data_IF_545294586171
#
_entry.id   IF_545294586171
#
_cell.length_a   1.000
_cell.length_b   1.000
_cell.length_c   1.000
_cell.angle_alpha   90.00
_cell.angle_beta   90.00
_cell.angle_gamma   90.00
#
_symmetry.space_group_name_H-M   'P 1'
#
loop_
_entity.id
_entity.type
_entity.pdbx_description
1 polymer ?
#
# COMPACT_ATOMS: atom_id res chain seq x y z
N UNK A 1 14.10 -12.31 -27.41
CA UNK A 1 13.57 -10.55 -26.79
C UNK A 1 13.93 -11.01 -24.64
N UNK A 2 15.33 -10.48 -24.15
CA UNK A 2 15.63 -10.45 -22.68
C UNK A 2 14.26 -9.71 -22.48
N UNK A 3 13.23 -10.93 -21.42
CA UNK A 3 12.22 -9.76 -20.92
C UNK A 3 13.03 -9.33 -19.68
N UNK A 4 12.79 -7.65 -19.56
CA UNK A 4 13.17 -7.11 -18.58
C UNK A 4 11.92 -6.05 -17.93
N UNK A 5 12.40 -6.48 -16.36
CA UNK A 5 11.33 -6.01 -15.55
C UNK A 5 12.50 -4.53 -15.10
N UNK A 6 11.31 -3.26 -15.49
CA UNK A 6 12.39 -1.97 -15.31
C UNK A 6 11.25 -1.34 -14.28
N UNK A 7 11.76 -0.45 -13.06
CA UNK A 7 11.47 0.31 -12.35
C UNK A 7 11.45 1.65 -12.59
N UNK A 8 10.32 2.54 -12.27
CA UNK A 8 10.42 3.94 -12.37
C UNK A 8 9.17 4.47 -12.02
N UNK A 9 9.74 5.99 -11.41
CA UNK A 9 9.04 6.77 -10.83
C UNK A 9 7.55 6.74 -11.51
N UNK A 10 6.49 6.67 -10.58
CA UNK A 10 5.00 6.88 -11.00
C UNK A 10 4.90 8.38 -11.50
N UNK A 11 4.57 8.73 -12.92
CA UNK A 11 3.76 10.26 -13.42
C UNK A 11 2.40 10.03 -12.74
N UNK A 12 1.98 11.39 -12.87
CA UNK A 12 0.85 11.67 -13.23
C UNK A 12 -0.78 11.11 -13.64
N UNK A 13 -0.27 10.76 -14.97
CA UNK A 13 -1.34 10.00 -15.96
C UNK A 13 -1.20 8.54 -15.42
N UNK A 14 -0.13 7.62 -14.81
CA UNK A 14 -0.74 6.24 -14.19
C UNK A 14 -1.20 6.23 -12.90
N UNK A 15 -1.97 7.32 -12.60
CA UNK A 15 -2.95 7.36 -11.26
C UNK A 15 -4.16 6.37 -11.48
N UNK A 16 -4.54 5.78 -13.17
CA UNK A 16 -5.95 4.64 -13.13
C UNK A 16 -5.03 3.68 -12.82
N UNK A 17 -3.89 3.62 -13.58
CA UNK A 17 -3.18 1.95 -12.96
C UNK A 17 -3.14 1.97 -11.33
N UNK A 18 -2.55 3.11 -11.09
CA UNK A 18 -2.08 3.18 -9.70
C UNK A 18 -3.68 2.56 -8.98
N UNK A 19 -4.62 3.40 -8.46
CA UNK A 19 -5.77 3.33 -8.42
C UNK A 19 -6.00 1.45 -8.80
N UNK A 20 -6.08 1.04 -9.87
CA UNK A 20 -6.37 -0.63 -9.69
C UNK A 20 -5.29 -1.64 -9.18
N UNK A 21 -4.47 -1.09 -8.86
CA UNK A 21 -3.18 -2.18 -8.55
C UNK A 21 -3.35 -2.02 -6.65
N UNK A 22 -3.60 -0.46 -6.36
CA UNK A 22 -3.72 -0.09 -4.98
C UNK A 22 -5.01 -0.93 -4.87
N UNK A 23 -6.24 -0.92 -5.16
CA UNK A 23 -7.15 -2.01 -5.08
C UNK A 23 -6.41 -3.30 -4.67
N UNK A 24 -6.01 -3.64 -6.17
CA UNK A 24 -5.11 -5.04 -5.63
C UNK A 24 -4.49 -5.58 -4.39
N UNK A 25 -3.90 -4.36 -4.31
CA UNK A 25 -2.98 -4.33 -2.99
C UNK A 25 -3.59 -4.55 -1.82
N UNK A 26 -5.25 -3.86 -1.68
CA UNK A 26 -5.91 -3.71 -0.64
C UNK A 26 -6.87 -4.49 -0.05
N UNK A 27 -7.44 -5.43 -1.37
CA UNK A 27 -8.45 -6.44 -1.15
C UNK A 27 -9.28 -6.18 -0.98
N UNK A 28 -9.96 -5.08 -1.70
CA UNK A 28 -11.44 -4.14 -2.13
C UNK A 28 -11.27 -3.15 -0.62
N UNK A 29 -10.45 -3.18 0.42
CA UNK A 29 -10.55 -1.86 1.67
C UNK A 29 -10.70 -0.60 0.62
N UNK A 30 -9.16 -0.49 -0.56
CA UNK A 30 -9.24 1.12 -1.05
C UNK A 30 -10.88 1.33 -1.87
N UNK A 31 -11.24 0.75 -2.18
CA UNK A 31 -12.83 0.55 -2.84
C UNK A 31 -13.90 1.05 -1.99
N UNK A 32 -14.12 0.26 -0.71
CA UNK A 32 -14.61 0.43 0.52
C UNK A 32 -14.44 2.18 0.66
N UNK A 33 -13.03 2.15 0.54
CA UNK A 33 -13.10 3.89 1.22
C UNK A 33 -13.26 4.71 0.53
N UNK A 34 -12.91 4.99 -1.25
CA UNK A 34 -13.35 5.38 -1.79
C UNK A 34 -15.29 5.37 -2.10
N UNK A 35 -15.44 4.27 -1.85
CA UNK A 35 -17.18 4.46 -1.97
C UNK A 35 -17.63 5.70 -1.24
N UNK A 36 -17.39 6.00 0.01
CA UNK A 36 -17.51 7.18 0.64
C UNK A 36 -18.08 8.67 -0.64
N UNK A 37 -17.10 8.84 -1.12
CA UNK A 37 -16.99 9.67 -2.27
C UNK A 37 -18.34 9.73 -2.89
N UNK A 38 -18.92 8.61 -3.65
CA UNK A 38 -20.00 7.98 -4.32
C UNK A 38 -21.01 8.19 -3.79
N UNK A 39 -20.91 7.84 -2.36
CA UNK A 39 -22.30 8.03 -1.25
C UNK A 39 -22.70 9.82 -0.82
N UNK A 40 -21.60 10.59 -1.53
CA UNK A 40 -21.62 11.76 -1.55
C UNK A 40 -22.29 12.78 -2.61
N UNK A 41 -21.94 12.10 -3.67
CA UNK A 41 -22.44 12.37 -5.24
C UNK A 41 -20.90 13.29 -5.29
N UNK A 42 -19.86 13.18 -4.95
CA UNK A 42 -18.87 13.96 -5.53
C UNK A 42 -17.93 13.13 -6.62
N UNK A 43 -18.56 12.44 -6.98
CA UNK A 43 -17.75 11.16 -8.05
C UNK A 43 -18.61 10.19 -8.43
N UNK A 44 -18.69 9.12 -9.29
CA UNK A 44 -19.66 8.27 -10.52
C UNK A 44 -18.96 7.17 -9.93
N UNK A 45 -17.72 6.57 -9.25
CA UNK A 45 -17.34 5.23 -9.21
C UNK A 45 -16.73 5.44 -8.09
N UNK A 46 -16.26 4.13 -7.37
CA UNK A 46 -15.04 4.54 -6.34
C UNK A 46 -13.40 4.48 -6.98
N UNK A 47 -13.70 3.95 -7.93
CA UNK A 47 -12.45 3.86 -9.06
C UNK A 47 -11.85 5.06 -9.34
N UNK A 48 -13.32 6.11 -10.05
CA UNK A 48 -12.88 7.63 -10.38
C UNK A 48 -12.66 8.20 -9.09
N UNK A 49 -12.62 8.20 -7.93
CA UNK A 49 -12.56 8.78 -6.83
C UNK A 49 -11.02 8.31 -6.88
N UNK A 50 -10.31 6.81 -6.49
CA UNK A 50 -9.24 6.38 -6.45
C UNK A 50 -8.43 7.31 -7.25
N UNK A 51 -8.68 7.39 -8.48
CA UNK A 51 -7.86 8.17 -9.82
C UNK A 51 -7.93 9.15 -9.23
N UNK A 52 -8.95 9.75 -8.39
CA UNK A 52 -8.64 11.28 -8.41
C UNK A 52 -7.71 11.50 -7.34
N UNK A 53 -7.47 10.70 -6.54
CA UNK A 53 -6.93 11.02 -5.30
C UNK A 53 -5.52 10.55 -5.45
N UNK A 54 -5.15 9.43 -6.14
CA UNK A 54 -3.71 9.66 -6.56
C UNK A 54 -3.15 10.31 -7.77
N UNK A 55 -3.69 11.02 -8.30
CA UNK A 55 -3.27 12.29 -9.03
C UNK A 55 -3.30 13.43 -8.25
N UNK A 56 -3.00 13.41 -7.24
CA UNK A 56 -2.95 14.89 -6.14
C UNK A 56 -1.67 14.78 -5.98
N UNK A 57 -1.26 16.61 -6.10
CA UNK A 57 0.16 16.46 -6.39
C UNK A 57 0.72 16.90 -4.70
N UNK A 58 0.04 16.62 -3.31
CA UNK A 58 0.54 17.17 -2.21
C UNK A 58 -0.49 16.10 -1.03
N UNK A 59 -0.72 14.96 -1.92
CA UNK A 59 -1.63 14.00 -0.87
C UNK A 59 -0.14 12.95 -0.55
N UNK A 60 0.23 12.72 0.41
CA UNK A 60 0.96 11.37 1.31
C UNK A 60 0.34 9.83 0.19
N UNK A 61 1.20 9.07 -0.09
CA UNK A 61 0.93 7.93 -0.86
C UNK A 61 -0.05 8.37 -2.56
N UNK A 62 -0.08 9.42 -3.00
CA UNK A 62 -0.02 9.97 -3.95
C UNK A 62 0.76 9.59 -5.41
N UNK A 63 0.83 9.82 -6.79
CA UNK A 63 1.43 9.28 -7.59
C UNK A 63 3.31 9.61 -7.25
N UNK A 64 3.34 10.73 -6.73
CA UNK A 64 5.05 11.19 -6.74
C UNK A 64 5.61 9.93 -5.23
N UNK A 65 4.80 9.18 -5.03
CA UNK A 65 5.42 8.18 -3.71
C UNK A 65 5.11 7.12 -4.40
N UNK A 66 4.65 6.83 -5.62
CA UNK A 66 4.84 5.45 -6.12
C UNK A 66 6.07 5.09 -7.12
N UNK A 67 6.20 4.32 -6.98
CA UNK A 67 7.20 3.23 -8.09
C UNK A 67 6.18 2.08 -8.87
N UNK A 68 6.55 2.44 -10.27
CA UNK A 68 6.03 1.42 -11.25
C UNK A 68 6.62 0.78 -11.15
N UNK A 69 6.17 -1.01 -11.77
CA UNK A 69 7.12 -1.65 -12.30
C UNK A 69 6.61 -2.19 -13.51
N UNK A 70 7.42 -2.08 -14.77
CA UNK A 70 7.24 -1.97 -16.14
C UNK A 70 8.03 -3.65 -16.29
N UNK A 71 6.84 -4.39 -17.24
CA UNK A 71 7.48 -5.78 -17.57
C UNK A 71 6.95 -5.81 -19.13
N UNK A 72 7.99 -5.90 -19.73
CA UNK A 72 8.05 -5.90 -21.42
C UNK A 72 7.00 -4.81 -21.45
N UNK A 73 7.24 -3.05 -20.96
CA UNK A 73 6.62 -2.06 -21.38
C UNK A 73 5.44 -1.93 -20.96
N UNK A 74 4.91 -3.12 -20.07
CA UNK A 74 3.27 -2.78 -19.31
C UNK A 74 3.59 -2.79 -18.27
N UNK A 75 2.67 -2.12 -17.83
CA UNK A 75 2.45 -2.21 -15.97
C UNK A 75 2.21 -2.87 -15.71
N UNK A 76 2.74 -3.97 -14.57
CA UNK A 76 2.95 -5.03 -14.20
C UNK A 76 2.22 -4.74 -12.38
N UNK A 77 3.26 -4.03 -11.75
CA UNK A 77 3.06 -3.95 -10.21
C UNK A 77 3.67 -2.38 -10.02
N UNK A 78 3.46 -2.02 -8.69
CA UNK A 78 3.41 -0.55 -8.07
C UNK A 78 3.44 -0.80 -6.43
N UNK A 79 4.83 0.16 -6.23
CA UNK A 79 4.64 0.05 -4.61
C UNK A 79 4.80 1.78 -4.29
N UNK A 80 3.98 2.24 -2.95
CA UNK A 80 4.10 3.56 -3.14
C UNK A 80 4.04 3.28 -1.11
N UNK A 81 5.21 3.86 -1.14
CA UNK A 81 5.55 4.33 0.00
C UNK A 81 6.30 6.11 0.44
N UNK A 82 5.78 5.88 2.02
CA UNK A 82 6.39 7.76 1.93
C UNK A 82 6.64 7.91 3.65
N UNK A 83 7.43 8.29 3.65
CA UNK A 83 8.03 8.87 5.36
C UNK A 83 6.74 9.23 6.78
N UNK A 84 6.75 8.41 7.26
CA UNK A 84 5.35 8.50 8.68
C UNK A 84 6.33 9.70 9.49
N UNK A 85 5.55 11.04 9.37
CA UNK A 85 5.65 11.97 10.41
C UNK A 85 4.88 11.95 11.89
N UNK A 86 5.48 12.89 12.17
CA UNK A 86 4.30 12.88 13.69
C UNK A 86 3.21 13.27 13.48
N UNK A 87 2.73 13.65 12.41
CA UNK A 87 1.26 14.44 11.88
C UNK A 87 0.40 13.20 12.38
N UNK A 88 0.92 11.54 12.43
CA UNK A 88 -0.05 10.54 12.38
C UNK A 88 -0.74 10.77 13.88
N UNK A 89 0.31 11.03 14.63
CA UNK A 89 -0.07 10.99 16.49
C UNK A 89 -1.38 11.83 16.26
N UNK A 90 -1.57 13.09 15.83
CA UNK A 90 -2.95 13.76 15.83
C UNK A 90 -3.78 13.66 15.20
N UNK A 91 -3.81 12.58 14.12
CA UNK A 91 -4.74 11.90 13.12
C UNK A 91 -6.35 11.75 13.91
N UNK A 92 -7.19 12.22 13.56
CA UNK A 92 -8.39 11.37 13.99
C UNK A 92 -8.99 10.47 12.89
N UNK A 93 -8.85 9.14 13.07
CA UNK A 93 -9.82 8.23 12.20
C UNK A 93 -11.18 8.63 11.98
N UNK A 94 -11.38 8.90 10.89
CA UNK A 94 -12.93 9.43 10.69
C UNK A 94 -13.90 8.28 10.23
N UNK A 95 -13.50 6.81 10.83
CA UNK A 95 -14.45 5.73 10.63
C UNK A 95 -13.83 4.65 11.53
N UNK A 96 -14.60 4.09 12.65
CA UNK A 96 -13.73 2.76 13.21
C UNK A 96 -12.83 2.07 12.50
N UNK A 97 -13.19 1.62 10.96
CA UNK A 97 -12.63 0.24 10.09
C UNK A 97 -10.82 0.66 10.02
N UNK A 98 -10.70 2.61 10.18
CA UNK A 98 -9.30 3.07 9.86
C UNK A 98 -8.57 3.25 11.41
N UNK A 99 -9.58 3.31 12.22
CA UNK A 99 -8.54 3.17 14.06
C UNK A 99 -7.78 2.45 13.91
N UNK A 100 -7.73 1.25 13.74
CA UNK A 100 -6.29 -0.27 14.12
C UNK A 100 -5.24 0.37 13.16
N UNK A 101 -5.37 0.65 12.29
CA UNK A 101 -4.42 0.80 10.54
C UNK A 101 -3.74 2.35 11.53
N UNK A 102 -4.45 3.42 12.11
CA UNK A 102 -3.70 4.69 12.65
C UNK A 102 -2.65 4.52 13.84
N UNK A 103 -3.57 3.22 14.95
CA UNK A 103 -2.77 2.98 16.10
C UNK A 103 -1.61 2.50 15.53
N UNK A 104 -1.70 1.54 14.64
CA UNK A 104 -0.40 0.66 14.57
C UNK A 104 0.38 1.35 13.86
N UNK A 105 0.22 2.51 12.94
CA UNK A 105 1.04 3.33 12.12
C UNK A 105 1.85 4.51 12.97
N UNK A 106 1.38 4.97 14.43
CA UNK A 106 1.80 5.70 15.35
C UNK A 106 3.43 4.92 16.19
N UNK A 107 2.85 3.47 16.17
CA UNK A 107 4.32 2.72 16.41
C UNK A 107 5.47 2.92 15.69
N UNK A 108 5.37 3.64 14.41
CA UNK A 108 6.36 3.47 13.39
C UNK A 108 6.22 4.44 12.81
N UNK A 109 5.91 5.92 13.44
CA UNK A 109 6.43 7.20 13.73
C UNK A 109 7.61 7.10 13.14
N UNK A 110 8.59 7.95 12.11
CA UNK A 110 9.92 7.95 11.75
C UNK A 110 10.45 7.14 10.93
N UNK A 111 9.17 6.04 10.31
CA UNK A 111 9.45 5.00 9.13
C UNK A 111 9.22 5.48 8.15
N UNK A 112 9.94 4.78 6.79
CA UNK A 112 9.46 5.10 5.26
C UNK A 112 8.63 3.73 5.90
N UNK A 113 6.79 3.83 5.84
CA UNK A 113 5.91 3.59 5.33
C UNK A 113 5.79 2.82 3.89
N UNK A 114 5.50 1.73 3.78
CA UNK A 114 4.67 1.29 2.47
C UNK A 114 3.54 1.05 2.60
N UNK A 115 2.67 1.66 1.88
CA UNK A 115 1.40 2.04 2.13
C UNK A 115 0.43 0.69 0.94
N UNK A 116 1.44 0.77 0.20
CA UNK A 116 0.79 -0.15 -1.12
C UNK A 116 1.44 -0.89 -2.00
N UNK A 117 1.68 -2.47 -1.96
CA UNK A 117 2.21 -2.98 -3.05
C UNK A 117 1.55 -3.98 -3.63
N UNK A 118 1.37 -4.00 -4.80
CA UNK A 118 0.28 -4.65 -5.58
C UNK A 118 0.78 -5.01 -7.16
N UNK A 119 0.40 -6.03 -7.51
CA UNK A 119 1.52 -7.04 -8.98
C UNK A 119 0.01 -7.45 -9.21
N UNK A 120 0.27 -7.75 -10.76
CA UNK A 120 -1.20 -7.88 -11.02
C UNK A 120 -0.85 -9.46 -11.42
N UNK A 121 -2.21 -10.05 -11.43
CA UNK A 121 -2.01 -11.32 -11.04
C UNK A 121 -1.30 -12.55 -12.56
N UNK A 122 -1.30 -12.07 -13.52
CA UNK A 122 -0.58 -12.58 -14.43
C UNK A 122 0.71 -12.85 -14.58
N UNK A 123 1.24 -11.21 -13.88
CA UNK A 123 2.67 -11.26 -13.44
C UNK A 123 3.10 -11.53 -12.04
N UNK A 124 2.33 -12.16 -11.17
CA UNK A 124 3.05 -12.50 -10.13
C UNK A 124 3.86 -13.99 -10.67
N UNK A 125 4.51 -14.42 -9.08
CA UNK A 125 5.76 -15.51 -9.21
C UNK A 125 7.24 -14.56 -10.02
N UNK A 126 7.09 -13.50 -11.29
CA UNK A 126 8.14 -13.21 -11.81
C UNK A 126 9.30 -12.34 -11.15
N UNK A 127 8.94 -12.35 -9.85
CA UNK A 127 9.71 -11.52 -8.89
C UNK A 127 9.67 -10.05 -8.97
N UNK A 128 8.30 -9.56 -9.59
CA UNK A 128 8.32 -8.14 -9.43
C UNK A 128 8.12 -8.11 -7.62
N UNK A 129 7.49 -8.17 -7.28
CA UNK A 129 6.94 -8.11 -5.91
C UNK A 129 8.13 -7.31 -4.51
N UNK A 130 9.42 -8.79 -5.28
CA UNK A 130 10.44 -8.57 -4.23
C UNK A 130 10.99 -7.47 -5.05
N UNK A 131 11.52 -7.09 -6.18
CA UNK A 131 11.58 -6.26 -6.61
C UNK A 131 11.45 -4.67 -6.51
N UNK A 132 10.49 -4.49 -6.15
CA UNK A 132 9.33 -3.26 -5.82
C UNK A 132 9.60 -3.34 -4.34
N UNK A 133 9.60 -3.84 -3.64
CA UNK A 133 10.32 -4.47 -1.69
C UNK A 133 11.46 -3.95 -1.60
N UNK A 134 12.35 -4.44 -2.75
CA UNK A 134 13.71 -3.95 -2.30
C UNK A 134 14.25 -2.32 -2.47
N UNK A 135 13.23 -1.96 -3.75
CA UNK A 135 13.36 -0.17 -3.95
C UNK A 135 13.36 0.06 -3.08
N UNK A 136 11.67 -0.24 -2.07
CA UNK A 136 11.19 0.66 -0.90
C UNK A 136 12.48 0.81 0.31
N UNK A 137 12.65 -0.55 0.55
CA UNK A 137 13.98 -0.64 1.42
C UNK A 137 15.26 0.27 0.87
N UNK A 138 15.39 0.50 -0.24
CA UNK A 138 16.76 1.25 -0.49
C UNK A 138 15.95 3.01 -0.72
N UNK A 139 15.49 3.03 -0.66
CA UNK A 139 14.48 4.70 -0.27
C UNK A 139 14.59 5.16 1.04
N UNK A 140 14.62 3.96 1.95
CA UNK A 140 14.32 3.99 3.46
C UNK A 140 15.52 4.93 4.08
N UNK A 141 16.94 4.89 2.81
CA UNK A 141 18.22 5.20 3.67
C UNK A 141 18.70 5.22 4.77
N UNK A 142 18.38 3.90 5.35
CA UNK A 142 19.00 3.28 6.31
C UNK A 142 17.98 3.01 7.84
N UNK A 143 16.66 4.10 7.24
CA UNK A 143 15.62 4.15 8.27
C UNK A 143 14.91 2.98 8.62
N UNK A 144 14.26 2.19 9.43
CA UNK A 144 13.11 1.46 9.57
C UNK A 144 11.94 1.59 8.40
N UNK A 145 11.86 0.75 7.98
CA UNK A 145 11.05 0.41 6.80
C UNK A 145 9.61 -0.30 8.14
N UNK A 146 8.64 -0.29 7.01
CA UNK A 146 7.25 -0.71 8.10
C UNK A 146 5.76 -0.15 7.27
N UNK A 147 5.03 -1.46 7.18
CA UNK A 147 4.06 -1.76 6.87
C UNK A 147 3.01 -2.49 7.36
N UNK A 148 1.38 -2.26 7.07
CA UNK A 148 0.62 -3.04 7.53
C UNK A 148 0.17 -4.16 6.71
N UNK A 149 -0.68 -5.52 6.81
CA UNK A 149 -1.38 -6.24 5.92
C UNK A 149 -1.89 -7.26 6.82
N UNK A 150 -2.93 -7.97 5.98
CA UNK A 150 -3.33 -8.74 6.87
C UNK A 150 -3.12 -9.93 6.84
N UNK A 151 -3.56 -10.63 8.47
CA UNK A 151 -2.98 -11.87 8.93
C UNK A 151 -3.44 -13.09 8.38
N UNK A 152 -3.65 -12.81 7.17
CA UNK A 152 -4.91 -14.26 5.80
C UNK A 152 -4.03 -13.72 5.01
N UNK A 153 -2.98 -12.70 4.52
CA UNK A 153 -2.55 -12.76 3.23
C UNK A 153 -0.64 -13.95 3.54
N UNK A 154 -0.66 -15.10 3.67
CA UNK A 154 -0.06 -15.35 3.37
C UNK A 154 1.33 -15.34 2.93
N UNK A 155 1.37 -15.20 0.98
CA UNK A 155 1.78 -14.55 -0.01
C UNK A 155 2.77 -13.20 0.21
N UNK A 156 1.98 -12.27 1.21
CA UNK A 156 2.78 -11.26 1.55
C UNK A 156 3.43 -11.43 2.86
N UNK A 157 2.95 -11.93 3.80
CA UNK A 157 4.01 -12.56 5.00
C UNK A 157 5.18 -12.77 4.64
N UNK A 158 4.40 -14.22 3.97
CA UNK A 158 6.01 -15.18 3.45
C UNK A 158 7.51 -14.05 2.63
N UNK A 159 6.56 -13.11 1.73
CA UNK A 159 7.72 -12.08 0.96
C UNK A 159 8.50 -11.27 1.92
N UNK A 160 7.41 -10.81 3.33
CA UNK A 160 7.92 -9.89 3.88
C UNK A 160 9.14 -10.37 4.78
N UNK A 161 8.47 -11.72 5.50
CA UNK A 161 10.08 -12.24 6.20
C UNK A 161 10.87 -12.56 5.88
N UNK A 162 10.62 -13.00 4.62
CA UNK A 162 12.33 -13.56 3.74
C UNK A 162 12.70 -12.18 3.14
N UNK A 163 12.61 -11.15 3.43
CA UNK A 163 13.08 -9.47 3.15
C UNK A 163 13.74 -9.14 4.88
N UNK A 164 13.53 -9.90 5.84
CA UNK A 164 13.60 -9.63 6.96
C UNK A 164 13.01 -8.80 7.89
N UNK A 165 11.39 -8.59 7.39
CA UNK A 165 10.52 -7.48 8.60
C UNK A 165 10.21 -8.92 9.51
N UNK A 166 10.21 -7.99 10.60
CA UNK A 166 9.34 -8.88 11.59
C UNK A 166 8.01 -8.61 12.23
N UNK A 167 7.05 -9.14 12.69
CA UNK A 167 6.12 -8.70 13.37
C UNK A 167 6.38 -7.79 14.79
N UNK A 168 5.55 -6.65 15.05
CA UNK A 168 5.95 -5.45 15.60
C UNK A 168 4.96 -5.22 16.62
N UNK A 169 3.46 -5.47 15.89
CA UNK A 169 2.46 -5.55 17.13
C UNK A 169 1.03 -6.21 15.77
N UNK A 170 0.08 -6.37 15.94
CA UNK A 170 -1.26 -7.14 15.52
C UNK A 170 -2.39 -6.15 16.41
N UNK A 171 -3.43 -6.11 15.60
CA UNK A 171 -4.67 -5.20 16.37
C UNK A 171 -5.68 -6.25 15.14
N UNK A 172 -6.78 -6.34 16.01
CA UNK A 172 -8.11 -6.73 15.33
C UNK A 172 -8.57 -5.89 14.23
N UNK A 173 -8.87 -6.18 12.90
CA UNK A 173 -9.44 -5.69 11.90
C UNK A 173 -10.80 -4.98 12.18
N UNK A 174 -11.36 -4.00 12.33
CA UNK A 174 -13.20 -3.88 12.27
C UNK A 174 -13.71 -4.12 10.88
N UNK A 175 -14.65 -5.48 10.55
CA UNK A 175 -14.95 -5.55 9.32
C UNK A 175 -15.74 -4.64 8.92
N UNK A 176 -15.34 -4.96 7.35
CA UNK A 176 -16.22 -3.70 6.24
C UNK A 176 -17.75 -4.08 6.42
N UNK A 177 -18.12 -5.33 6.30
CA UNK A 177 -19.19 -5.62 5.98
C UNK A 177 -19.71 -6.88 7.42
N UNK A 178 -21.05 -7.04 7.60
CA UNK A 178 -21.46 -7.94 8.57
C UNK A 178 -20.90 -9.29 8.06
N UNK A 179 -20.74 -9.61 6.80
CA UNK A 179 -20.44 -11.10 6.49
C UNK A 179 -18.86 -11.02 5.71
N UNK A 180 -17.86 -10.15 5.96
CA UNK A 180 -16.69 -9.98 5.82
C UNK A 180 -16.15 -10.97 6.97
N UNK A 181 -14.94 -11.35 6.35
CA UNK A 181 -13.69 -12.59 6.98
C UNK A 181 -13.17 -11.83 7.75
N UNK A 182 -13.30 -12.02 8.84
CA UNK A 182 -12.82 -11.84 10.34
C UNK A 182 -11.14 -12.09 9.60
N UNK A 183 -10.18 -10.91 10.21
CA UNK A 183 -8.88 -10.81 10.38
C UNK A 183 -8.31 -9.97 11.19
N UNK A 184 -6.89 -9.80 11.54
CA UNK A 184 -6.08 -8.67 11.81
C UNK A 184 -4.99 -8.01 11.34
N UNK A 185 -4.96 -6.94 11.64
CA UNK A 185 -3.91 -6.21 10.91
C UNK A 185 -2.71 -6.43 11.37
N UNK A 186 -1.71 -6.67 10.59
CA UNK A 186 -0.75 -7.01 11.40
C UNK A 186 0.58 -5.87 10.85
N UNK A 187 1.01 -5.00 11.84
CA UNK A 187 2.09 -4.65 11.53
C UNK A 187 3.68 -5.46 11.41
N UNK A 188 4.53 -5.17 10.48
CA UNK A 188 5.63 -5.38 10.23
C UNK A 188 6.56 -4.00 10.34
N UNK A 189 7.96 -4.75 10.89
CA UNK A 189 9.07 -3.56 10.48
C UNK A 189 10.53 -4.25 10.20
N UNK A 190 11.22 -3.75 9.75
CA UNK A 190 12.60 -3.98 9.35
C UNK A 190 13.26 -3.03 10.19
N UNK A 191 14.56 -3.28 10.48
CA UNK A 191 15.60 -2.50 11.02
C UNK A 191 16.62 -2.53 10.40
N UNK A 192 17.40 -1.10 9.91
CA UNK A 192 18.34 -1.56 8.60
C UNK A 192 19.48 -1.57 9.55
N UNK A 193 20.23 -2.88 9.69
CA UNK A 193 21.24 -3.11 10.40
C UNK A 193 22.77 -1.88 9.70
#
# INVERSE_FOLDING_TARGET
MTTALRLRAAERRDAAELAVLVEIASHGFATWLWYGAVKRGETDTAMEQGRSRLRMDDEPGAWKDATVAEWDGEVAGVSIGYDLDENVRDMVAPHPVIKPLLDLQVLVVGSRFIDSLGVYRHHRGKGIGRALLAHEIDKANGRQVSLITESHNEPALALYAANGFAEKARLPAVPLFEDSKRHEWVLLARNMT
#
